data_IF_076281841795
#
_entry.id   IF_076281841795
#
_cell.length_a   1.000
_cell.length_b   1.000
_cell.length_c   1.000
_cell.angle_alpha   90.00
_cell.angle_beta   90.00
_cell.angle_gamma   90.00
#
_symmetry.space_group_name_H-M   'P 1'
#
loop_
_entity.id
_entity.type
_entity.pdbx_description
1 polymer ?
#
# COMPACT_ATOMS: atom_id res chain seq x y z
N UNK A 1 9.79 0.69 17.75
CA UNK A 1 9.73 -0.65 16.47
C UNK A 1 8.03 -0.72 16.42
N UNK A 2 7.51 -0.19 15.20
CA UNK A 2 6.43 -0.12 14.52
C UNK A 2 6.01 -2.17 14.54
N UNK A 3 5.01 -2.40 14.56
CA UNK A 3 4.72 -3.52 14.55
C UNK A 3 4.40 -3.99 13.16
N UNK A 4 4.18 -4.75 12.73
CA UNK A 4 3.96 -5.10 10.63
C UNK A 4 2.62 -4.92 10.73
N UNK A 5 1.44 -5.07 11.60
CA UNK A 5 0.14 -4.57 11.83
C UNK A 5 0.24 -3.02 11.48
N UNK A 6 0.65 -2.26 12.36
CA UNK A 6 1.21 -0.83 12.67
C UNK A 6 1.56 0.23 11.07
N UNK A 7 2.44 -0.99 10.83
CA UNK A 7 2.87 -0.59 9.33
C UNK A 7 2.26 -0.53 8.35
N UNK A 8 1.26 -1.79 8.57
CA UNK A 8 0.13 -2.18 7.36
C UNK A 8 -0.49 -1.33 7.58
N UNK A 9 -0.92 -1.04 8.82
CA UNK A 9 -2.22 0.05 8.99
C UNK A 9 -1.73 1.22 8.47
N UNK A 10 -0.66 1.62 8.50
CA UNK A 10 -0.25 3.26 8.57
C UNK A 10 -0.22 3.32 6.83
N UNK A 11 0.34 2.59 5.88
CA UNK A 11 -0.12 2.55 4.69
C UNK A 11 -1.18 2.36 4.12
N UNK A 12 -1.69 1.60 4.57
CA UNK A 12 -2.82 1.88 4.26
C UNK A 12 -4.03 3.17 4.33
N UNK A 13 -3.66 3.96 5.54
CA UNK A 13 -4.13 5.19 5.93
C UNK A 13 -3.33 6.20 4.19
N UNK A 14 -2.13 5.71 4.02
CA UNK A 14 -1.49 6.53 3.19
C UNK A 14 -2.20 6.55 1.21
N UNK A 15 -2.30 5.16 1.35
CA UNK A 15 -3.00 5.22 0.04
C UNK A 15 -4.34 5.66 0.16
N UNK A 16 -4.77 5.71 0.92
CA UNK A 16 -6.56 5.99 0.98
C UNK A 16 -7.06 7.26 -0.23
N UNK A 17 -5.23 7.88 0.17
CA UNK A 17 -6.07 9.71 -0.73
C UNK A 17 -6.06 9.28 -2.25
N UNK A 18 -5.09 8.45 -2.77
CA UNK A 18 -4.66 7.52 -4.41
C UNK A 18 -6.29 7.14 -4.89
N UNK A 19 -7.06 6.61 -3.74
CA UNK A 19 -7.93 5.75 -3.94
C UNK A 19 -9.07 6.69 -4.45
N UNK A 20 -9.87 7.74 -3.17
CA UNK A 20 -10.29 8.25 -3.10
C UNK A 20 -10.26 9.81 -4.70
N UNK A 21 -8.68 10.01 -4.63
CA UNK A 21 -8.58 10.69 -6.14
C UNK A 21 -9.06 10.02 -7.12
N UNK A 22 -8.84 8.91 -7.70
CA UNK A 22 -8.78 8.04 -8.90
C UNK A 22 -10.39 7.88 -8.97
N UNK A 23 -11.38 7.96 -7.55
CA UNK A 23 -12.80 7.68 -7.49
C UNK A 23 -13.15 9.04 -8.33
N UNK A 24 -12.72 10.25 -8.72
CA UNK A 24 -13.17 11.42 -8.98
C UNK A 24 -12.71 11.66 -10.51
N UNK A 25 -11.50 11.10 -10.64
CA UNK A 25 -10.42 11.43 -12.20
C UNK A 25 -10.96 10.83 -12.73
N UNK A 26 -11.27 9.00 -12.90
CA UNK A 26 -11.55 8.60 -13.86
C UNK A 26 -12.90 8.66 -14.28
N UNK A 27 -13.96 8.78 -13.33
CA UNK A 27 -14.96 9.03 -14.27
C UNK A 27 -15.77 10.98 -14.73
N UNK A 28 -14.60 11.54 -14.55
CA UNK A 28 -13.88 12.93 -15.18
C UNK A 28 -13.26 12.76 -16.29
N UNK A 29 -12.76 11.50 -16.67
CA UNK A 29 -11.60 11.11 -17.95
C UNK A 29 -10.26 12.05 -17.82
N UNK A 30 -10.56 12.16 -16.72
CA UNK A 30 -9.17 13.15 -15.83
C UNK A 30 -7.47 12.14 -15.91
N UNK A 31 -7.94 10.78 -15.55
CA UNK A 31 -6.87 10.07 -15.31
C UNK A 31 -6.17 9.50 -16.48
N UNK A 32 -4.92 9.37 -16.48
CA UNK A 32 -3.97 9.12 -17.55
C UNK A 32 -3.54 7.41 -17.53
N UNK A 33 -3.48 6.72 -18.62
CA UNK A 33 -3.18 5.46 -18.71
C UNK A 33 -2.31 5.14 -17.26
N UNK A 34 -1.01 5.74 -17.53
CA UNK A 34 -0.20 5.48 -16.55
C UNK A 34 -0.01 5.94 -14.99
N UNK A 35 -1.34 6.83 -14.47
CA UNK A 35 -1.82 6.66 -13.32
C UNK A 35 -2.54 5.01 -12.94
N UNK A 36 -3.76 5.16 -13.72
CA UNK A 36 -4.30 3.75 -13.59
C UNK A 36 -3.20 2.48 -13.55
N UNK A 37 -2.47 2.53 -14.13
CA UNK A 37 -1.32 1.21 -14.23
C UNK A 37 -0.83 1.58 -12.49
N UNK A 38 -0.49 2.69 -12.47
CA UNK A 38 0.77 2.72 -11.39
C UNK A 38 -0.32 2.65 -10.05
N UNK A 39 -1.69 3.49 -9.80
CA UNK A 39 -2.91 2.58 -9.29
C UNK A 39 -3.03 1.55 -8.55
N UNK A 40 -3.63 0.48 -10.10
CA UNK A 40 -2.91 -1.45 -9.81
C UNK A 40 -2.23 -2.09 -8.92
N UNK A 41 -0.93 -1.22 -9.30
CA UNK A 41 0.18 -1.75 -8.86
C UNK A 41 0.45 -1.80 -7.09
N UNK A 42 -0.17 -0.76 -6.64
CA UNK A 42 -0.68 -0.36 -5.28
C UNK A 42 -1.52 -1.21 -4.84
N UNK A 43 -2.60 -1.21 -5.93
CA UNK A 43 -3.79 -1.84 -4.88
C UNK A 43 -3.26 -3.57 -4.95
N UNK A 44 -2.11 -3.87 -6.19
CA UNK A 44 -2.02 -5.45 -5.87
C UNK A 44 -1.09 -5.86 -4.68
N UNK A 45 -0.75 -4.87 -4.50
CA UNK A 45 0.68 -4.61 -3.15
C UNK A 45 0.05 -4.96 -1.77
N UNK A 46 -0.94 -4.00 -1.89
CA UNK A 46 -1.56 -4.17 -0.83
C UNK A 46 -2.54 -5.07 -0.24
N UNK A 47 -3.25 -5.80 -1.94
CA UNK A 47 -3.95 -6.86 -1.62
C UNK A 47 -3.04 -8.54 -0.93
N UNK A 48 -1.86 -8.27 -1.71
CA UNK A 48 -0.87 -9.01 -1.19
C UNK A 48 -0.15 -9.23 0.17
N UNK A 49 -0.05 -8.18 0.68
CA UNK A 49 -0.02 -7.64 2.09
C UNK A 49 -1.14 -8.26 3.00
N UNK A 50 -2.09 -7.89 2.70
CA UNK A 50 -3.32 -7.90 3.34
C UNK A 50 -3.57 -9.69 3.76
N UNK A 51 -3.46 -10.36 2.55
CA UNK A 51 -3.37 -12.33 2.44
C UNK A 51 -2.27 -12.21 3.51
N UNK A 52 -1.11 -11.83 3.20
CA UNK A 52 -0.08 -12.72 4.17
C UNK A 52 -0.21 -11.92 5.63
N UNK A 53 -0.81 -10.98 6.23
CA UNK A 53 -1.13 -10.71 7.71
C UNK A 53 -2.33 -11.53 7.55
N UNK A 54 -3.38 -11.75 6.49
CA UNK A 54 -4.44 -13.00 7.23
C UNK A 54 -3.87 -14.15 7.53
N UNK A 55 -3.21 -14.95 6.60
CA UNK A 55 -2.40 -16.00 6.85
C UNK A 55 -1.78 -16.21 8.25
N UNK A 56 -0.73 -14.92 8.47
CA UNK A 56 -0.28 -14.91 9.64
C UNK A 56 -1.19 -14.57 10.82
N UNK A 57 -2.56 -14.65 11.17
CA UNK A 57 -3.92 -14.41 11.99
C UNK A 57 -4.17 -15.76 12.02
N UNK A 58 -4.36 -16.43 10.66
CA UNK A 58 -5.05 -17.89 10.69
C UNK A 58 -3.93 -19.15 11.38
N UNK A 59 -3.08 -18.69 10.99
CA UNK A 59 -2.00 -19.59 11.31
C UNK A 59 -1.33 -19.38 12.51
N UNK A 60 -1.23 -18.38 12.91
CA UNK A 60 -0.30 -17.90 14.50
C UNK A 60 -1.24 -17.18 15.43
N UNK A 61 -1.33 -17.74 16.56
CA UNK A 61 -1.71 -16.91 17.76
C UNK A 61 -0.33 -16.16 18.05
N UNK A 62 0.37 -15.00 17.16
CA UNK A 62 1.84 -15.17 17.67
C UNK A 62 2.56 -14.94 16.33
N UNK A 63 2.79 -13.77 15.79
CA UNK A 63 4.00 -13.81 14.65
C UNK A 63 3.94 -13.71 13.72
N UNK A 64 3.92 -12.83 12.97
CA UNK A 64 3.51 -12.41 11.43
C UNK A 64 4.66 -12.40 10.74
N UNK A 65 4.67 -13.01 9.44
CA UNK A 65 6.17 -13.07 8.81
C UNK A 65 7.14 -12.54 8.90
N UNK A 66 8.41 -12.38 9.37
CA UNK A 66 10.00 -11.18 9.26
C UNK A 66 10.25 -11.96 7.39
N UNK A 67 9.29 -11.30 6.70
CA UNK A 67 10.53 -10.66 5.70
C UNK A 67 9.15 -9.97 4.17
N UNK A 68 9.49 -9.12 3.83
CA UNK A 68 10.93 -8.24 3.64
C UNK A 68 10.56 -6.54 3.72
N UNK A 69 11.50 -5.87 4.15
CA UNK A 69 11.72 -4.36 4.31
C UNK A 69 10.73 -3.74 3.80
N UNK A 70 9.37 -3.33 4.01
CA UNK A 70 8.96 -2.04 3.72
C UNK A 70 9.60 -1.10 4.37
N UNK A 71 11.02 -0.28 4.08
CA UNK A 71 11.16 0.81 4.18
C UNK A 71 10.33 1.85 3.79
N UNK A 72 9.67 2.34 4.98
CA UNK A 72 9.10 3.99 4.77
C UNK A 72 9.92 5.10 4.33
N UNK A 73 11.65 5.01 4.69
CA UNK A 73 12.03 5.90 3.61
C UNK A 73 12.10 5.89 2.35
N UNK A 74 11.66 4.98 1.64
CA UNK A 74 11.66 4.62 0.14
C UNK A 74 10.91 5.83 -0.29
N UNK A 75 9.21 5.80 0.52
CA UNK A 75 8.30 6.77 -0.54
C UNK A 75 8.96 8.24 0.06
N UNK A 76 10.18 8.45 0.87
CA UNK A 76 10.78 9.85 0.84
C UNK A 76 11.75 10.60 -0.50
N UNK A 77 12.10 9.27 -0.94
CA UNK A 77 13.22 9.65 -1.84
C UNK A 77 12.29 9.78 -3.63
N UNK A 78 10.98 9.72 -3.81
CA UNK A 78 10.34 10.15 -4.63
C UNK A 78 9.77 11.53 -4.89
N UNK A 79 10.12 11.75 -3.55
CA UNK A 79 9.74 13.62 -3.90
C UNK A 79 10.42 14.74 -3.91
N UNK A 80 12.12 14.26 -4.23
CA UNK A 80 12.71 14.85 -4.66
C UNK A 80 13.49 14.59 -5.91
N UNK A 81 13.57 15.51 -6.86
CA UNK A 81 14.31 15.21 -8.39
C UNK A 81 13.40 15.86 -9.55
N UNK A 82 13.52 17.01 -9.14
CA UNK A 82 13.90 18.26 -10.42
C UNK A 82 12.42 18.22 -11.47
#
# INVERSE_FOLDING_TARGET
>A
MTSYAGRLGMWLAHEQWKLEQASYDIPARQATPRQCAELAGILQRLSDELRDYAAGLAFGGGHPPESSSIDPDEFRRRGDGE
#
